data_IF_390251563530
#
_entry.id   IF_390251563530
#
_cell.length_a   1.000
_cell.length_b   1.000
_cell.length_c   1.000
_cell.angle_alpha   90.00
_cell.angle_beta   90.00
_cell.angle_gamma   90.00
#
_symmetry.space_group_name_H-M   'P 1'
#
loop_
_entity.id
_entity.type
_entity.pdbx_description
1 polymer ?
#
# COMPACT_ATOMS: atom_id res chain seq x y z
N UNK A 1 -5.30 23.68 -25.01
CA UNK A 1 -4.47 23.22 -23.50
C UNK A 1 -4.92 23.35 -22.63
N UNK A 2 -4.33 22.08 -21.60
CA UNK A 2 -5.02 21.30 -20.41
C UNK A 2 -4.44 21.58 -19.64
N UNK A 3 -4.66 22.56 -18.88
CA UNK A 3 -3.29 22.72 -17.44
C UNK A 3 -4.10 21.57 -16.21
N UNK A 4 -3.22 20.69 -16.09
CA UNK A 4 -3.06 20.42 -14.67
C UNK A 4 -2.11 20.63 -13.40
N UNK A 5 -2.51 20.10 -12.28
CA UNK A 5 -1.63 20.52 -11.44
C UNK A 5 -0.24 20.25 -11.66
N UNK A 6 0.06 19.35 -11.81
CA UNK A 6 1.82 18.83 -11.96
C UNK A 6 2.32 19.26 -13.50
N UNK A 7 1.45 19.07 -14.28
CA UNK A 7 2.11 19.29 -15.65
C UNK A 7 0.14 19.63 -16.87
N UNK A 8 1.42 20.64 -17.51
CA UNK A 8 0.26 21.38 -18.91
C UNK A 8 0.18 20.30 -19.83
N UNK A 9 -0.78 19.90 -20.78
CA UNK A 9 -1.03 18.87 -21.54
C UNK A 9 -1.16 20.10 -23.13
N UNK A 10 -0.19 20.35 -23.52
CA UNK A 10 -0.34 20.44 -24.67
C UNK A 10 -0.99 19.48 -25.80
N UNK A 11 -1.79 19.93 -26.86
CA UNK A 11 -2.31 19.34 -27.91
C UNK A 11 -1.31 19.91 -29.42
N UNK A 12 -0.92 18.79 -29.93
CA UNK A 12 -0.50 18.74 -30.91
C UNK A 12 -0.91 18.11 -32.70
N UNK A 13 -0.80 18.69 -33.33
CA UNK A 13 -1.12 17.61 -34.65
C UNK A 13 -0.46 17.27 -35.55
N UNK A 14 -0.55 16.44 -36.05
CA UNK A 14 0.64 15.46 -36.54
C UNK A 14 0.64 16.82 -38.35
N UNK A 15 1.98 17.37 -38.64
CA UNK A 15 1.89 18.20 -40.10
C UNK A 15 2.26 17.71 -40.46
N UNK A 16 2.64 18.37 -41.92
CA UNK A 16 3.50 17.46 -43.20
C UNK A 16 4.84 18.02 -43.42
N UNK A 17 5.40 16.55 -43.92
CA UNK A 17 6.85 16.73 -44.77
C UNK A 17 6.43 16.77 -45.81
N UNK A 18 7.13 18.39 -46.41
CA UNK A 18 6.90 18.51 -47.31
C UNK A 18 8.36 18.87 -48.13
N UNK A 19 8.43 17.92 -49.47
CA UNK A 19 9.42 17.95 -50.44
C UNK A 19 9.56 18.71 -51.64
N UNK A 20 10.42 19.91 -51.92
CA UNK A 20 10.70 20.67 -52.76
C UNK A 20 11.65 20.40 -53.87
N UNK A 21 11.28 19.98 -55.38
CA UNK A 21 12.32 20.64 -55.87
C UNK A 21 12.23 21.78 -56.78
N UNK A 22 13.60 21.84 -56.92
CA UNK A 22 13.63 23.12 -57.85
C UNK A 22 13.44 23.10 -59.70
N UNK A 23 12.55 23.43 -60.10
CA UNK A 23 12.30 23.50 -61.33
C UNK A 23 12.70 24.37 -62.44
N UNK A 24 14.29 24.37 -63.05
CA UNK A 24 14.59 25.64 -64.02
C UNK A 24 13.36 25.40 -65.54
N UNK A 25 12.90 26.80 -65.91
CA UNK A 25 12.23 27.22 -67.02
C UNK A 25 12.49 27.83 -67.36
N UNK A 26 13.29 27.94 -68.65
CA UNK A 26 13.81 28.38 -69.40
C UNK A 26 12.85 29.15 -70.91
N UNK A 27 12.91 30.60 -70.30
CA UNK A 27 12.08 31.52 -71.43
C UNK A 27 12.39 31.88 -72.62
N UNK A 28 11.91 32.46 -73.25
CA UNK A 28 11.87 32.68 -74.80
C UNK A 28 13.07 33.29 -75.30
N UNK A 29 13.53 33.77 -74.01
CA UNK A 29 14.97 34.86 -74.52
C UNK A 29 15.96 34.29 -74.02
N UNK A 30 16.02 33.26 -73.43
CA UNK A 30 17.25 32.55 -72.72
C UNK A 30 17.42 32.18 -71.02
N UNK A 31 16.60 32.92 -70.78
CA UNK A 31 16.81 33.37 -69.12
C UNK A 31 15.83 32.07 -68.69
N UNK A 32 16.96 31.87 -67.33
CA UNK A 32 16.50 30.91 -66.50
C UNK A 32 15.69 30.96 -65.32
N UNK A 33 14.72 30.89 -64.82
CA UNK A 33 13.77 31.22 -63.94
C UNK A 33 13.59 29.75 -62.68
N UNK A 34 13.90 29.83 -61.60
CA UNK A 34 14.08 28.92 -60.81
C UNK A 34 12.89 29.03 -60.23
N UNK A 35 12.05 27.74 -60.00
CA UNK A 35 10.72 27.83 -59.02
C UNK A 35 10.94 26.08 -58.60
N UNK A 36 10.77 26.46 -56.94
CA UNK A 36 10.40 25.42 -56.54
C UNK A 36 8.66 24.95 -56.17
N UNK A 37 8.86 23.53 -57.32
CA UNK A 37 8.22 22.73 -57.08
C UNK A 37 7.20 21.59 -55.85
N UNK A 38 6.24 21.67 -55.24
CA UNK A 38 6.26 20.57 -53.92
C UNK A 38 5.87 19.54 -54.82
N UNK A 39 7.01 17.95 -54.60
CA UNK A 39 7.00 17.33 -54.65
C UNK A 39 6.28 15.72 -54.37
N UNK A 40 6.44 16.37 -53.28
CA UNK A 40 5.98 14.97 -52.16
C UNK A 40 5.17 16.00 -50.70
N UNK A 41 3.83 15.08 -50.35
CA UNK A 41 3.23 15.75 -49.16
C UNK A 41 3.17 14.66 -48.44
N UNK A 42 3.66 14.38 -47.14
CA UNK A 42 3.68 13.12 -46.36
C UNK A 42 3.18 13.61 -44.77
N UNK A 43 2.30 12.99 -44.51
CA UNK A 43 1.96 13.43 -43.40
C UNK A 43 3.09 12.61 -42.24
N UNK A 44 3.27 13.67 -41.02
CA UNK A 44 4.61 13.46 -40.49
C UNK A 44 3.99 11.64 -39.35
N UNK A 45 4.36 11.02 -39.59
CA UNK A 45 4.20 10.02 -38.59
C UNK A 45 4.20 10.01 -37.08
N UNK A 46 3.08 9.07 -36.25
CA UNK A 46 2.94 9.63 -34.81
C UNK A 46 4.44 9.25 -34.09
N UNK A 47 4.73 8.76 -34.60
CA UNK A 47 6.13 7.35 -33.89
C UNK A 47 7.70 8.43 -34.20
N UNK A 48 7.35 9.61 -35.49
CA UNK A 48 8.52 10.28 -35.04
C UNK A 48 8.22 11.85 -34.14
N UNK A 49 7.23 11.96 -34.06
CA UNK A 49 6.93 12.61 -33.08
C UNK A 49 7.53 12.43 -31.73
N UNK A 50 6.81 10.88 -30.97
CA UNK A 50 7.62 10.38 -30.23
C UNK A 50 8.76 10.08 -30.16
N UNK A 51 9.53 9.63 -31.24
CA UNK A 51 11.24 9.17 -30.74
C UNK A 51 12.05 10.79 -30.85
N UNK A 52 11.12 11.96 -30.88
CA UNK A 52 11.85 13.36 -30.65
C UNK A 52 11.38 13.76 -28.81
N UNK A 53 10.53 12.92 -28.10
CA UNK A 53 10.66 13.54 -26.72
C UNK A 53 12.10 13.88 -25.87
N UNK A 54 13.16 13.29 -26.42
CA UNK A 54 14.31 14.10 -25.43
C UNK A 54 14.70 15.09 -25.95
N UNK A 55 14.58 15.29 -27.38
CA UNK A 55 15.00 16.70 -27.66
C UNK A 55 14.28 17.83 -27.42
N UNK A 56 12.46 17.35 -27.54
CA UNK A 56 11.74 18.33 -26.86
C UNK A 56 11.44 18.26 -25.22
N UNK A 57 11.75 17.89 -24.96
CA UNK A 57 12.83 18.00 -23.39
C UNK A 57 13.64 19.06 -23.17
N UNK A 58 14.72 18.54 -23.97
CA UNK A 58 15.98 20.14 -23.87
C UNK A 58 15.32 21.19 -24.46
N UNK A 59 14.78 21.29 -25.56
CA UNK A 59 14.17 22.71 -25.95
C UNK A 59 13.25 23.05 -24.89
N UNK A 60 12.38 22.27 -24.05
CA UNK A 60 11.60 23.56 -23.07
C UNK A 60 12.59 23.16 -21.73
N UNK A 61 13.49 23.00 -21.54
CA UNK A 61 14.27 22.85 -20.49
C UNK A 61 13.52 21.72 -19.29
N UNK A 62 12.73 20.78 -19.18
CA UNK A 62 11.66 20.25 -19.03
C UNK A 62 12.71 18.54 -18.75
N UNK A 63 13.03 18.60 -17.26
CA UNK A 63 12.97 17.33 -16.36
C UNK A 63 12.85 15.99 -17.49
N UNK A 64 11.50 16.12 -18.02
CA UNK A 64 11.07 14.72 -18.53
C UNK A 64 9.89 14.97 -19.53
N UNK A 65 9.95 14.84 -20.49
CA UNK A 65 8.06 14.76 -21.09
C UNK A 65 7.70 13.74 -21.67
N UNK A 66 6.22 13.38 -21.25
CA UNK A 66 5.41 12.28 -21.77
C UNK A 66 4.74 13.03 -23.08
N UNK A 67 4.61 11.63 -23.76
CA UNK A 67 3.99 12.11 -25.49
C UNK A 67 2.47 11.15 -25.21
N UNK A 68 1.41 11.33 -25.56
CA UNK A 68 0.07 11.01 -25.68
C UNK A 68 -0.33 10.26 -27.18
N UNK A 69 -0.05 9.18 -27.46
CA UNK A 69 -0.63 9.94 -28.99
C UNK A 69 -1.88 8.21 -28.87
N UNK A 70 -2.64 8.34 -30.20
CA UNK A 70 -3.45 9.86 -30.04
C UNK A 70 -3.69 9.86 -28.56
N UNK A 71 -4.15 11.06 -28.26
CA UNK A 71 -5.07 11.49 -26.88
C UNK A 71 -6.67 10.71 -27.39
N UNK A 72 -6.98 10.19 -26.08
CA UNK A 72 -8.27 9.52 -26.12
C UNK A 72 -9.28 10.49 -26.56
N UNK A 73 -10.13 10.03 -27.75
CA UNK A 73 -11.09 10.86 -28.12
C UNK A 73 -11.21 12.12 -29.21
N UNK A 74 -9.74 12.05 -29.20
CA UNK A 74 -9.38 13.22 -30.44
C UNK A 74 -8.32 13.16 -30.96
N UNK A 75 -8.11 13.32 -32.20
CA UNK A 75 -7.25 13.01 -33.20
C UNK A 75 -6.00 13.77 -33.39
N UNK A 76 -5.84 13.88 -32.13
CA UNK A 76 -4.32 14.70 -31.85
C UNK A 76 -3.34 14.17 -30.97
N UNK A 77 -1.81 14.46 -31.37
CA UNK A 77 -0.86 13.84 -30.24
C UNK A 77 -0.82 15.20 -28.65
N UNK A 78 -0.72 14.58 -27.62
CA UNK A 78 -0.92 15.08 -26.19
C UNK A 78 0.82 15.27 -25.87
N UNK A 79 1.06 16.26 -25.77
CA UNK A 79 2.69 16.63 -25.05
C UNK A 79 2.56 16.76 -23.79
N UNK A 80 2.52 16.02 -22.57
CA UNK A 80 2.45 16.36 -21.24
C UNK A 80 3.91 17.32 -20.88
N UNK A 81 3.79 18.50 -20.81
CA UNK A 81 5.43 19.27 -20.04
C UNK A 81 4.77 19.27 -18.72
N UNK A 82 6.24 19.19 -17.71
CA UNK A 82 5.98 19.69 -16.21
C UNK A 82 5.86 20.85 -16.03
N UNK A 83 4.90 21.59 -14.89
CA UNK A 83 4.97 22.69 -14.84
C UNK A 83 6.06 22.84 -14.43
N UNK A 84 6.54 24.38 -14.19
CA UNK A 84 7.81 25.27 -12.90
C UNK A 84 7.56 24.73 -11.67
N UNK A 85 5.89 25.41 -11.69
CA UNK A 85 5.95 24.95 -9.63
C UNK A 85 4.72 23.85 -9.80
N UNK A 86 5.16 22.97 -9.41
CA UNK A 86 3.83 21.53 -9.31
C UNK A 86 2.27 22.16 -8.15
N UNK A 87 1.34 22.40 -8.32
CA UNK A 87 0.39 22.51 -7.23
C UNK A 87 -0.10 21.52 -6.70
N UNK A 88 -0.31 21.97 -5.14
CA UNK A 88 -0.85 20.67 -4.18
C UNK A 88 -2.21 20.33 -4.33
N UNK A 89 -2.26 18.86 -4.80
CA UNK A 89 -4.12 18.76 -4.77
C UNK A 89 -4.51 18.52 -3.11
N UNK A 90 -5.21 19.57 -2.42
CA UNK A 90 -5.42 18.74 -0.91
C UNK A 90 -6.44 17.85 -1.21
N UNK A 91 -6.41 16.87 -0.27
CA UNK A 91 -7.64 15.67 0.19
C UNK A 91 -8.83 16.51 -0.23
N UNK A 92 -8.93 17.65 0.43
CA UNK A 92 -9.94 18.34 0.93
C UNK A 92 -10.93 18.76 -0.41
N UNK A 93 -10.19 19.61 -1.41
CA UNK A 93 -10.31 19.78 -2.65
C UNK A 93 -10.99 18.70 -3.47
N UNK A 94 -10.79 17.34 -3.00
CA UNK A 94 -11.47 16.10 -3.63
C UNK A 94 -12.55 16.10 -3.37
N UNK A 95 -12.48 15.72 -1.89
CA UNK A 95 -13.71 15.18 -1.06
C UNK A 95 -14.87 16.52 -1.20
N UNK A 96 -14.89 17.68 -1.26
CA UNK A 96 -15.78 18.56 -1.50
C UNK A 96 -16.09 18.47 -2.91
N UNK A 97 -15.55 18.21 -4.03
CA UNK A 97 -16.03 18.28 -5.29
C UNK A 97 -17.07 17.05 -5.91
N UNK A 98 -17.69 17.88 -6.56
CA UNK A 98 -18.88 17.37 -6.99
C UNK A 98 -19.07 16.19 -7.82
N UNK A 99 -17.74 15.55 -8.45
CA UNK A 99 -17.71 13.79 -8.99
C UNK A 99 -17.52 13.13 -7.07
N UNK A 100 -17.11 13.66 -6.34
CA UNK A 100 -16.67 12.84 -5.25
C UNK A 100 -17.99 12.96 -4.26
N UNK A 101 -18.96 14.05 -3.99
CA UNK A 101 -20.24 13.94 -3.71
C UNK A 101 -21.33 12.82 -4.18
N UNK A 102 -21.67 12.71 -5.91
CA UNK A 102 -22.32 12.08 -6.62
C UNK A 102 -21.72 10.13 -6.12
N UNK A 103 -20.61 10.54 -6.12
CA UNK A 103 -20.20 8.74 -5.67
C UNK A 103 -20.47 8.23 -4.56
N UNK A 104 -19.83 9.26 -3.56
CA UNK A 104 -20.19 8.91 -2.06
C UNK A 104 -21.65 8.70 -1.80
N UNK A 105 -22.79 9.15 -2.15
CA UNK A 105 -24.27 8.50 -2.19
C UNK A 105 -24.56 7.60 -2.74
N UNK A 106 -23.94 6.56 -3.52
CA UNK A 106 -24.33 5.32 -4.02
C UNK A 106 -22.87 4.15 -3.54
N UNK A 107 -21.43 5.23 -3.21
CA UNK A 107 -20.41 3.88 -2.82
C UNK A 107 -20.62 3.46 -1.40
N UNK A 108 -19.63 2.26 -1.12
CA UNK A 108 -19.64 1.86 -0.07
C UNK A 108 -18.38 2.24 0.72
N UNK A 109 -17.35 2.39 -0.23
CA UNK A 109 -16.00 2.26 -0.07
C UNK A 109 -15.40 3.63 -0.99
N UNK A 110 -16.08 4.72 -0.74
CA UNK A 110 -15.76 5.98 -1.70
C UNK A 110 -13.78 6.20 -1.54
N UNK A 111 -13.05 6.12 -2.43
CA UNK A 111 -11.32 7.01 -2.49
C UNK A 111 -11.20 8.04 -3.26
N UNK A 112 -10.93 9.09 -2.81
CA UNK A 112 -10.68 10.74 -3.41
C UNK A 112 -9.19 9.95 -4.01
N UNK A 113 -8.37 9.76 -5.15
CA UNK A 113 -7.76 9.44 -5.88
C UNK A 113 -6.81 11.39 -6.09
N UNK A 114 -7.08 11.50 -6.51
CA UNK A 114 -6.51 13.28 -6.84
C UNK A 114 -6.92 13.81 -7.63
N UNK A 115 -6.12 14.29 -8.64
CA UNK A 115 -6.63 15.42 -9.92
C UNK A 115 -5.97 14.49 -11.39
N UNK A 116 -6.97 14.61 -12.53
CA UNK A 116 -6.20 14.37 -13.94
C UNK A 116 -5.55 15.60 -14.05
N UNK A 117 -4.79 15.12 -15.38
CA UNK A 117 -4.29 16.09 -16.16
C UNK A 117 -4.72 17.62 -16.75
N UNK A 118 -6.12 17.15 -16.68
CA UNK A 118 -6.69 18.35 -17.02
C UNK A 118 -7.72 19.22 -16.00
N UNK A 119 -6.69 18.98 -15.15
CA UNK A 119 -7.44 19.39 -13.31
C UNK A 119 -8.93 18.71 -12.91
N UNK A 120 -9.62 17.72 -13.66
CA UNK A 120 -10.70 17.22 -12.82
C UNK A 120 -10.41 16.00 -11.59
N UNK A 121 -11.12 16.33 -10.84
CA UNK A 121 -11.32 15.63 -9.92
C UNK A 121 -11.46 14.43 -9.88
N UNK A 122 -10.40 13.16 -9.56
CA UNK A 122 -10.88 11.60 -10.09
C UNK A 122 -11.03 10.89 -8.33
N UNK A 123 -12.13 10.21 -8.46
CA UNK A 123 -12.36 9.61 -7.17
C UNK A 123 -13.05 8.26 -8.35
N UNK A 124 -12.89 7.43 -6.77
CA UNK A 124 -12.83 5.93 -7.06
C UNK A 124 -13.59 5.31 -6.03
N UNK A 125 -14.69 4.03 -6.16
CA UNK A 125 -15.17 3.15 -4.98
C UNK A 125 -14.41 2.03 -5.32
N UNK A 126 -14.01 1.69 -4.28
CA UNK A 126 -12.65 0.30 -3.69
C UNK A 126 -14.02 -0.67 -3.93
N UNK A 127 -15.05 -0.87 -3.23
CA UNK A 127 -16.20 -1.96 -3.46
C UNK A 127 -16.36 -2.49 -5.11
N UNK A 128 -16.13 -1.48 -5.73
CA UNK A 128 -16.20 -1.88 -7.35
C UNK A 128 -14.94 -2.51 -8.09
N UNK A 129 -13.87 -1.83 -7.18
CA UNK A 129 -12.33 -2.30 -7.64
C UNK A 129 -11.68 -3.36 -6.24
N UNK A 130 -12.37 -4.23 -6.65
CA UNK A 130 -12.15 -5.00 -4.71
C UNK A 130 -11.21 -4.77 -4.31
N UNK A 131 -9.87 -4.98 -5.03
CA UNK A 131 -8.83 -4.84 -4.12
C UNK A 131 -7.81 -4.18 -5.13
N UNK A 132 -7.01 -3.33 -4.49
CA UNK A 132 -6.11 -2.22 -4.99
C UNK A 132 -4.32 -2.58 -4.88
N UNK A 133 -3.17 -2.29 -5.81
CA UNK A 133 -1.88 -2.46 -5.68
C UNK A 133 -1.72 -1.52 -5.93
N UNK A 134 -0.86 -1.08 -4.84
CA UNK A 134 0.23 0.00 -5.09
C UNK A 134 1.76 -0.26 -5.46
N UNK A 135 2.25 0.83 -6.30
CA UNK A 135 3.60 0.75 -6.17
C UNK A 135 4.42 1.88 -6.30
N UNK A 136 5.46 2.04 -5.97
CA UNK A 136 6.54 3.38 -6.53
C UNK A 136 7.56 3.27 -5.36
N UNK A 137 9.13 4.02 -5.94
CA UNK A 137 9.74 4.26 -5.12
C UNK A 137 9.38 4.65 -3.71
N UNK A 138 11.38 4.68 -2.83
CA UNK A 138 10.78 5.92 -1.97
C UNK A 138 10.41 7.21 -2.28
N UNK A 139 9.82 7.87 -1.57
CA UNK A 139 9.52 9.29 -1.64
C UNK A 139 8.70 9.71 -2.71
N UNK A 140 8.28 8.51 -3.41
CA UNK A 140 7.33 8.70 -4.94
C UNK A 140 5.39 9.45 -3.95
N UNK A 141 5.21 9.01 -3.24
CA UNK A 141 3.89 9.24 -2.99
C UNK A 141 2.85 8.27 -2.32
N UNK A 142 4.13 7.37 -2.76
CA UNK A 142 2.85 6.19 -2.32
C UNK A 142 2.04 5.80 -0.69
N UNK A 143 3.22 6.52 0.58
CA UNK A 143 2.56 6.37 1.39
C UNK A 143 1.37 7.23 2.39
N UNK A 144 1.71 8.96 1.35
CA UNK A 144 0.41 9.90 1.29
C UNK A 144 -1.04 9.31 0.78
N UNK A 145 -0.90 8.60 -0.15
CA UNK A 145 -1.81 7.66 -1.35
C UNK A 145 -2.44 6.98 0.07
N UNK A 146 -1.44 6.22 0.78
CA UNK A 146 -2.50 5.36 1.63
C UNK A 146 -2.89 6.03 2.74
N UNK A 147 -2.42 6.39 3.47
CA UNK A 147 -2.97 7.69 4.20
C UNK A 147 -4.06 8.32 3.83
N UNK A 148 -4.14 8.79 2.80
CA UNK A 148 -5.45 9.73 2.04
C UNK A 148 -6.63 8.66 1.72
N UNK A 149 -6.33 7.37 1.35
CA UNK A 149 -7.33 6.63 1.34
C UNK A 149 -8.08 5.82 2.46
N UNK A 150 -7.27 5.85 3.70
CA UNK A 150 -7.58 5.61 4.99
C UNK A 150 -8.61 6.72 5.43
N UNK A 151 -7.48 8.36 5.56
CA UNK A 151 -8.46 8.97 5.57
C UNK A 151 -9.70 9.31 5.58
N UNK A 152 -10.00 8.98 3.89
CA UNK A 152 -11.48 9.34 3.21
C UNK A 152 -12.40 8.19 3.56
N UNK A 153 -11.97 6.80 4.36
CA UNK A 153 -12.86 6.20 4.75
C UNK A 153 -12.77 6.44 6.37
N UNK A 154 -11.95 7.06 7.62
CA UNK A 154 -12.37 7.68 8.76
C UNK A 154 -13.19 8.95 8.36
N UNK A 155 -13.17 9.87 7.31
CA UNK A 155 -14.00 10.86 7.40
C UNK A 155 -15.55 10.68 6.69
N UNK A 156 -16.25 9.53 6.55
CA UNK A 156 -17.24 9.30 5.91
C UNK A 156 -17.55 7.87 6.54
N UNK A 157 -17.46 6.61 7.41
CA UNK A 157 -17.63 5.93 8.15
C UNK A 157 -17.43 5.60 9.37
N UNK A 158 -18.35 5.36 10.07
CA UNK A 158 -18.42 4.49 11.12
C UNK A 158 -17.68 3.53 11.50
N UNK A 159 -16.90 3.03 12.43
CA UNK A 159 -16.34 1.76 12.89
C UNK A 159 -17.69 0.82 12.79
N UNK A 160 -18.89 0.49 12.70
CA UNK A 160 -19.80 0.12 12.63
C UNK A 160 -19.79 -0.23 10.75
N UNK A 161 -19.57 0.55 9.96
CA UNK A 161 -19.88 0.54 8.73
C UNK A 161 -17.72 -0.14 7.89
N UNK A 162 -16.90 0.02 8.65
CA UNK A 162 -15.84 0.11 8.09
C UNK A 162 -14.98 -0.48 9.30
N UNK A 163 -14.53 -1.58 9.37
CA UNK A 163 -13.49 -1.67 10.07
C UNK A 163 -12.10 -2.42 9.36
N UNK A 164 -10.29 -1.79 9.84
CA UNK A 164 -9.68 -1.72 9.59
C UNK A 164 -8.83 -2.60 10.19
N UNK A 165 -7.97 -3.48 9.48
CA UNK A 165 -6.14 -3.99 10.09
C UNK A 165 -5.74 -3.65 9.61
N UNK A 166 -4.63 -3.15 10.14
CA UNK A 166 -3.46 -2.35 9.23
C UNK A 166 -1.96 -2.89 8.93
N UNK A 167 -0.66 -3.14 8.39
CA UNK A 167 -0.26 -4.15 8.55
C UNK A 167 1.35 -3.45 7.60
N UNK A 168 1.91 -2.69 8.81
CA UNK A 168 2.98 -1.87 8.68
C UNK A 168 4.31 -2.62 9.19
N UNK A 169 5.10 -3.65 9.05
CA UNK A 169 6.40 -3.88 9.29
C UNK A 169 7.34 -3.27 9.89
N UNK A 170 7.07 -2.06 9.44
CA UNK A 170 8.28 -0.83 9.32
C UNK A 170 8.08 0.06 10.43
N UNK A 171 6.82 -0.28 10.92
CA UNK A 171 6.60 0.70 11.96
C UNK A 171 6.95 2.34 11.92
N UNK A 172 6.34 2.99 10.14
CA UNK A 172 6.91 4.43 10.25
C UNK A 172 5.16 4.76 9.55
N UNK A 173 4.82 4.01 9.02
CA UNK A 173 3.00 4.70 8.13
C UNK A 173 2.29 4.88 8.40
N UNK A 174 1.76 3.32 9.25
CA UNK A 174 0.80 3.26 9.55
C UNK A 174 0.13 3.46 10.87
N UNK A 175 0.77 3.35 11.90
CA UNK A 175 1.29 3.55 13.71
C UNK A 175 0.68 4.58 13.57
N UNK A 176 0.46 5.90 12.59
CA UNK A 176 0.04 7.47 13.02
C UNK A 176 -1.54 7.05 13.15
N UNK A 177 -2.42 6.14 12.75
CA UNK A 177 -3.50 5.30 12.91
C UNK A 177 -4.09 4.46 14.14
N UNK A 178 -2.78 4.41 15.23
CA UNK A 178 -2.85 3.31 16.43
C UNK A 178 -4.33 4.24 16.82
N UNK A 179 -4.77 3.05 17.74
CA UNK A 179 -6.43 3.38 18.88
C UNK A 179 -7.28 4.29 17.85
N UNK A 180 -7.47 4.26 16.60
CA UNK A 180 -8.70 4.55 15.61
C UNK A 180 -10.08 3.40 16.61
N UNK A 181 -10.79 4.01 16.60
CA UNK A 181 -11.85 2.78 16.86
C UNK A 181 -12.34 1.87 15.58
N UNK A 182 -12.10 2.35 14.70
CA UNK A 182 -12.16 1.14 13.38
C UNK A 182 -11.27 0.33 13.66
N UNK A 183 -10.21 0.25 14.09
CA UNK A 183 -9.09 -0.76 13.94
C UNK A 183 -9.85 -2.30 14.53
N UNK A 184 -9.62 -3.17 13.99
CA UNK A 184 -9.84 -4.65 14.56
C UNK A 184 -9.05 -5.34 15.22
N UNK A 185 -7.40 -4.96 15.18
CA UNK A 185 -6.51 -5.22 16.04
C UNK A 185 -5.36 -4.20 16.13
N UNK A 186 -4.49 -4.51 17.48
CA UNK A 186 -3.27 -2.99 17.00
C UNK A 186 -2.84 -3.05 15.56
N UNK A 187 -1.86 -2.03 14.90
CA UNK A 187 -1.23 -1.88 14.00
C UNK A 187 -0.34 -3.73 14.06
N UNK A 188 -0.43 -4.34 13.39
CA UNK A 188 0.37 -5.67 12.86
C UNK A 188 2.07 -5.33 12.12
N UNK A 189 2.67 -5.57 13.28
CA UNK A 189 4.16 -5.20 12.75
C UNK A 189 4.88 -6.51 12.87
N UNK A 190 4.64 -7.22 13.46
CA UNK A 190 5.61 -8.69 13.24
C UNK A 190 4.97 -9.39 11.75
N UNK A 191 6.18 -10.11 11.55
CA UNK A 191 5.63 -10.75 10.19
C UNK A 191 4.99 -12.07 10.17
N UNK A 192 5.19 -12.60 11.22
CA UNK A 192 4.17 -13.91 11.36
C UNK A 192 3.11 -13.58 12.03
N UNK A 193 2.83 -12.77 12.81
CA UNK A 193 1.17 -12.22 12.91
C UNK A 193 0.54 -11.72 11.75
N UNK A 194 1.60 -10.95 11.06
CA UNK A 194 0.17 -10.75 10.03
C UNK A 194 0.29 -12.26 8.55
N UNK A 195 1.25 -12.91 8.67
CA UNK A 195 0.45 -13.96 8.02
C UNK A 195 -0.73 -14.62 8.84
N UNK A 196 -0.55 -14.88 9.85
CA UNK A 196 -1.48 -15.54 10.91
C UNK A 196 -2.87 -14.67 10.52
N UNK A 197 -2.43 -13.43 10.56
CA UNK A 197 -3.89 -12.25 10.30
C UNK A 197 -4.49 -13.12 9.01
N UNK A 198 -3.62 -12.82 7.90
CA UNK A 198 -4.25 -13.30 6.44
C UNK A 198 -5.10 -14.53 6.38
N UNK A 199 -4.61 -15.39 7.35
CA UNK A 199 -4.99 -16.68 7.40
C UNK A 199 -7.24 -16.47 8.71
N UNK A 200 -6.44 -16.02 9.25
CA UNK A 200 -7.83 -15.77 10.03
C UNK A 200 -8.50 -14.91 9.05
N UNK A 201 -8.22 -14.34 8.11
CA UNK A 201 -9.04 -13.25 7.35
C UNK A 201 -10.04 -14.05 6.49
N UNK A 202 -9.33 -15.42 5.48
CA UNK A 202 -9.89 -16.50 5.12
C UNK A 202 -10.74 -17.06 5.68
N UNK A 203 -10.49 -17.56 7.00
CA UNK A 203 -11.94 -18.27 7.88
C UNK A 203 -12.77 -17.24 8.63
N UNK A 204 -12.37 -15.74 8.44
CA UNK A 204 -13.45 -14.68 8.51
C UNK A 204 -14.47 -14.50 6.87
N UNK A 205 -13.77 -14.72 5.63
CA UNK A 205 -14.27 -14.75 4.36
C UNK A 205 -15.09 -16.17 4.54
N UNK A 206 -15.12 -17.16 5.19
CA UNK A 206 -15.69 -18.45 4.88
C UNK A 206 -16.64 -18.41 5.70
N UNK A 207 -16.68 -17.72 7.18
CA UNK A 207 -17.49 -17.58 8.34
C UNK A 207 -18.77 -16.52 7.55
N UNK A 208 -18.71 -15.30 6.83
CA UNK A 208 -19.44 -14.48 6.34
C UNK A 208 -20.40 -15.06 5.25
N UNK A 209 -19.32 -15.73 4.41
CA UNK A 209 -20.33 -16.89 3.06
C UNK A 209 -21.39 -17.87 3.61
N UNK A 210 -21.22 -18.12 4.83
CA UNK A 210 -21.79 -19.28 5.80
C UNK A 210 -23.35 -18.14 6.04
N UNK A 211 -23.43 -16.93 6.34
CA UNK A 211 -23.83 -16.15 7.07
C UNK A 211 -24.67 -15.57 6.14
N UNK A 212 -24.01 -15.35 5.17
CA UNK A 212 -24.73 -14.72 3.55
C UNK A 212 -25.92 -16.01 3.01
N UNK A 213 -25.44 -16.92 3.07
CA UNK A 213 -25.87 -17.96 2.73
C UNK A 213 -27.54 -18.82 3.47
N UNK A 214 -27.32 -18.74 4.90
CA UNK A 214 -28.40 -18.92 6.31
C UNK A 214 -29.63 -17.81 6.14
N UNK A 215 -29.50 -16.69 5.56
CA UNK A 215 -30.50 -15.38 4.98
C UNK A 215 -30.74 -15.33 3.51
N UNK A 216 -30.35 -16.42 2.63
CA UNK A 216 -29.91 -16.49 1.04
C UNK A 216 -29.50 -15.12 0.58
N UNK A 217 -28.78 -14.44 1.21
CA UNK A 217 -28.04 -13.18 0.87
C UNK A 217 -27.10 -13.19 0.05
N UNK A 218 -26.65 -13.10 -1.64
CA UNK A 218 -25.64 -13.21 -2.15
C UNK A 218 -24.43 -11.98 -2.23
N UNK A 219 -24.34 -10.87 -1.39
CA UNK A 219 -23.18 -10.07 -1.11
C UNK A 219 -23.89 -9.92 0.16
N UNK A 220 -22.79 -8.88 1.16
CA UNK A 220 -23.08 -8.09 2.10
C UNK A 220 -23.94 -7.10 2.16
N UNK A 221 -24.44 -6.45 0.98
CA UNK A 221 -25.19 -5.42 0.72
C UNK A 221 -26.80 -5.73 0.96
N UNK A 222 -26.78 -6.66 0.29
CA UNK A 222 -28.25 -7.84 0.41
C UNK A 222 -28.69 -8.25 1.88
N UNK A 223 -27.04 -8.93 2.34
CA UNK A 223 -27.38 -9.58 3.88
C UNK A 223 -27.59 -8.33 4.68
N UNK A 224 -26.80 -7.09 4.81
CA UNK A 224 -27.03 -6.17 5.98
C UNK A 224 -28.60 -5.02 5.35
N UNK A 225 -29.20 -5.28 4.30
CA UNK A 225 -30.35 -4.92 3.90
C UNK A 225 -31.31 -5.78 4.45
N UNK A 226 -31.39 -7.29 4.60
CA UNK A 226 -32.25 -7.96 5.06
C UNK A 226 -32.44 -7.94 6.14
N UNK A 227 -34.10 -7.97 6.21
CA UNK A 227 -34.56 -7.68 7.19
C UNK A 227 -35.06 -8.76 8.53
N UNK A 228 -34.46 -9.73 8.48
CA UNK A 228 -33.75 -10.89 9.44
C UNK A 228 -32.42 -10.96 9.95
N UNK A 229 -31.50 -9.94 9.50
CA UNK A 229 -30.57 -9.70 9.91
C UNK A 229 -30.15 -8.33 11.09
N UNK A 230 -30.20 -9.18 11.99
CA UNK A 230 -30.38 -7.70 13.25
C UNK A 230 -29.39 -7.28 13.13
N UNK A 231 -28.11 -7.53 12.89
CA UNK A 231 -26.65 -6.83 13.01
C UNK A 231 -26.05 -7.12 11.55
N UNK A 232 -25.96 -5.70 11.17
CA UNK A 232 -25.08 -5.87 9.81
C UNK A 232 -23.70 -6.18 10.01
N UNK A 233 -23.00 -6.46 9.10
CA UNK A 233 -21.68 -6.83 8.95
C UNK A 233 -21.16 -5.17 8.74
N UNK A 234 -19.98 -4.93 8.49
CA UNK A 234 -19.13 -3.93 8.26
C UNK A 234 -18.09 -4.30 7.44
N UNK A 235 -17.67 -3.95 6.36
CA UNK A 235 -16.87 -3.83 5.29
C UNK A 235 -15.42 -4.03 6.13
N UNK A 236 -14.27 -5.37 5.93
CA UNK A 236 -13.39 -5.46 6.67
C UNK A 236 -12.21 -5.07 5.65
N UNK A 237 -11.32 -3.89 5.74
CA UNK A 237 -10.51 -3.25 5.07
C UNK A 237 -8.91 -3.88 5.61
N UNK A 238 -8.20 -4.88 4.99
CA UNK A 238 -6.77 -5.22 4.72
C UNK A 238 -6.10 -4.10 3.86
N UNK A 239 -4.63 -3.14 4.98
CA UNK A 239 -4.02 -2.22 4.49
C UNK A 239 -3.04 -3.42 4.62
N UNK A 240 -2.16 -3.31 3.51
CA UNK A 240 -0.51 -3.81 3.49
C UNK A 240 0.44 -2.94 3.65
N UNK A 241 1.36 -1.85 3.91
CA UNK A 241 1.79 -0.71 3.10
C UNK A 241 3.21 -1.79 2.74
N UNK A 242 3.98 -2.89 2.85
CA UNK A 242 5.04 -3.23 2.40
C UNK A 242 5.06 -5.13 2.23
N UNK A 243 4.21 -5.09 0.73
CA UNK A 243 4.24 -6.72 0.94
C UNK A 243 5.29 -7.57 0.62
N UNK A 244 6.16 -6.44 0.09
CA UNK A 244 7.58 -7.18 -0.03
C UNK A 244 8.20 -8.16 1.38
N UNK A 245 7.63 -7.43 2.33
CA UNK A 245 8.51 -7.70 3.95
C UNK A 245 7.77 -8.91 4.45
N UNK A 246 6.68 -9.08 3.91
CA UNK A 246 5.47 -10.41 4.18
C UNK A 246 6.03 -11.88 2.96
N UNK A 247 6.32 -11.09 1.63
CA UNK A 247 6.85 -12.09 0.78
C UNK A 247 7.90 -12.99 1.51
N UNK A 248 8.96 -11.49 1.73
CA UNK A 248 10.61 -12.64 1.91
C UNK A 248 10.25 -13.13 3.19
N UNK A 249 9.25 -13.27 3.87
CA UNK A 249 8.59 -14.59 5.26
C UNK A 249 8.56 -15.74 4.75
N UNK A 250 7.71 -15.76 3.90
CA UNK A 250 6.44 -16.71 3.54
C UNK A 250 6.22 -16.94 1.88
N UNK A 251 6.72 -16.72 0.88
CA UNK A 251 6.37 -16.28 -0.41
C UNK A 251 4.96 -16.83 -0.86
N UNK A 252 5.25 -18.33 -1.16
CA UNK A 252 3.94 -18.98 -1.55
C UNK A 252 2.85 -18.89 -0.41
N UNK A 253 2.92 -19.02 0.30
CA UNK A 253 1.92 -18.78 1.78
C UNK A 253 1.14 -17.65 1.77
N UNK A 254 1.82 -16.52 1.63
CA UNK A 254 1.39 -15.36 1.72
C UNK A 254 0.78 -14.78 -0.07
N UNK A 255 1.14 -15.37 -0.88
CA UNK A 255 0.74 -15.20 -2.26
C UNK A 255 -0.43 -15.64 -2.56
N UNK A 256 -0.65 -17.26 -1.94
CA UNK A 256 -1.55 -18.06 -1.93
C UNK A 256 -3.18 -17.55 -0.71
N UNK A 257 -2.82 -16.89 0.19
CA UNK A 257 -3.20 -16.72 1.12
C UNK A 257 -4.13 -15.14 0.67
N UNK A 258 -3.29 -13.99 -0.24
CA UNK A 258 -3.53 -12.90 -1.10
C UNK A 258 -4.50 -13.68 -2.54
N UNK A 259 -4.25 -14.17 -2.97
CA UNK A 259 -5.22 -14.83 -4.54
C UNK A 259 -6.61 -15.13 -4.02
N UNK A 260 -6.49 -16.03 -2.64
CA UNK A 260 -7.78 -16.75 -2.18
C UNK A 260 -8.74 -15.39 -1.69
N UNK A 261 -8.14 -14.63 -1.48
CA UNK A 261 -8.95 -13.33 -0.32
C UNK A 261 -9.42 -12.77 -1.94
N UNK A 262 -8.44 -12.54 -2.27
CA UNK A 262 -9.00 -11.55 -3.88
C UNK A 262 -9.70 -11.96 -4.64
N UNK A 263 -9.88 -13.41 -4.96
CA UNK A 263 -10.75 -13.74 -5.57
C UNK A 263 -12.18 -13.75 -5.16
N UNK A 264 -12.69 -14.13 -4.16
CA UNK A 264 -14.10 -14.59 -3.50
C UNK A 264 -14.39 -13.61 -2.40
N UNK A 265 -13.48 -12.52 -1.72
CA UNK A 265 -14.19 -11.74 -0.38
C UNK A 265 -15.00 -10.72 -1.04
N UNK A 266 -14.76 -10.35 -1.99
CA UNK A 266 -15.67 -9.50 -2.64
C UNK A 266 -16.79 -9.33 -2.02
N UNK A 267 -17.52 -10.68 -2.01
CA UNK A 267 -19.07 -10.68 -1.63
C UNK A 267 -19.43 -10.59 -0.24
N UNK A 268 -18.14 -10.79 0.63
CA UNK A 268 -18.46 -11.13 1.79
C UNK A 268 -18.34 -9.35 2.38
N UNK A 269 -17.59 -8.56 1.71
CA UNK A 269 -17.07 -7.41 1.84
C UNK A 269 -15.62 -6.92 2.39
N UNK A 270 -14.81 -7.81 2.25
CA UNK A 270 -13.91 -7.80 2.32
C UNK A 270 -12.94 -7.58 1.61
N UNK A 271 -12.09 -6.02 1.89
CA UNK A 271 -11.06 -5.32 0.71
C UNK A 271 -10.19 -5.36 0.73
N UNK A 272 -8.63 -5.27 0.29
CA UNK A 272 -7.42 -5.49 0.18
C UNK A 272 -6.63 -3.90 -0.15
N UNK A 273 -5.98 -3.43 0.23
CA UNK A 273 -5.33 -2.62 -0.01
C UNK A 273 -3.56 -2.87 -0.09
N UNK A 274 -2.82 -3.42 -1.49
CA UNK A 274 -1.62 -4.16 -0.69
C UNK A 274 -0.65 -3.06 -1.52
N UNK A 275 0.51 -2.44 -0.85
CA UNK A 275 1.40 -1.60 -1.00
C UNK A 275 2.38 -2.05 -1.34
N UNK A 276 3.57 -1.76 -1.99
CA UNK A 276 5.25 -1.95 -1.85
C UNK A 276 5.77 -1.29 -2.65
N UNK A 277 7.10 -1.41 -2.08
CA UNK A 277 8.41 -0.16 -2.74
C UNK A 277 9.23 -0.91 -3.48
N UNK A 278 9.17 -2.66 -3.47
CA UNK A 278 9.47 -2.97 -4.58
C UNK A 278 9.14 -3.82 -5.61
N UNK A 279 8.80 -3.36 -6.51
CA UNK A 279 7.86 -3.51 -7.78
C UNK A 279 9.07 -4.49 -8.65
N UNK A 280 8.94 -5.89 -7.93
CA UNK A 280 10.05 -6.74 -8.76
C UNK A 280 9.39 -7.89 -8.91
N UNK A 281 9.55 -8.59 -9.91
CA UNK A 281 8.65 -9.97 -10.39
C UNK A 281 8.37 -11.12 -9.33
N UNK A 282 9.25 -10.99 -8.58
CA UNK A 282 8.71 -12.22 -7.13
C UNK A 282 7.89 -11.15 -6.48
N UNK A 283 7.84 -9.98 -6.08
CA UNK A 283 7.14 -9.79 -5.31
C UNK A 283 5.62 -9.43 -6.11
N UNK A 284 5.81 -8.81 -6.70
CA UNK A 284 4.55 -8.47 -8.10
C UNK A 284 4.41 -9.23 -9.08
N UNK A 285 4.25 -10.77 -8.40
CA UNK A 285 3.86 -11.58 -9.31
C UNK A 285 2.68 -11.90 -10.38
N UNK A 286 2.85 -12.72 -10.84
CA UNK A 286 1.88 -12.87 -12.48
C UNK A 286 0.12 -13.20 -11.45
N UNK A 287 0.28 -14.18 -10.29
CA UNK A 287 -1.02 -14.49 -9.76
C UNK A 287 -1.35 -13.20 -9.06
N UNK A 288 -0.81 -12.53 -8.33
CA UNK A 288 -1.10 -11.46 -7.83
C UNK A 288 -1.18 -10.38 -8.72
N UNK A 289 -1.02 -10.21 -10.07
CA UNK A 289 -1.58 -9.18 -11.10
C UNK A 289 -2.75 -9.72 -11.32
N UNK A 290 -3.04 -10.84 -11.70
CA UNK A 290 -4.48 -11.61 -12.07
C UNK A 290 -5.32 -10.81 -10.99
N UNK A 291 -5.35 -11.14 -9.89
CA UNK A 291 -6.35 -10.86 -8.70
C UNK A 291 -6.54 -9.20 -8.36
N UNK A 292 -5.58 -8.42 -8.66
CA UNK A 292 -5.78 -7.41 -8.35
C UNK A 292 -5.75 -5.87 -9.28
N UNK A 293 -7.04 -6.12 -10.39
CA UNK A 293 -6.83 -5.39 -11.33
C UNK A 293 -6.63 -4.12 -11.76
N UNK A 294 -7.39 -3.41 -10.64
CA UNK A 294 -6.91 -1.84 -9.89
C UNK A 294 -5.79 -1.75 -9.79
N UNK A 295 -4.99 -1.12 -10.12
CA UNK A 295 -3.29 -0.91 -9.68
C UNK A 295 -3.40 0.89 -9.91
N UNK A 296 -2.34 1.17 -8.83
CA UNK A 296 -1.59 2.75 -8.81
C UNK A 296 -0.36 2.24 -8.91
N UNK A 297 0.20 2.83 -9.76
CA UNK A 297 1.86 3.37 -10.13
C UNK A 297 2.58 4.74 -9.88
N UNK A 298 3.25 4.63 -8.71
CA UNK A 298 4.01 6.18 -8.28
C UNK A 298 5.25 6.02 -9.42
N UNK A 299 5.60 6.79 -8.97
CA UNK A 299 7.19 7.12 -9.80
C UNK A 299 8.13 5.79 -9.37
N UNK A 300 8.47 5.00 -10.11
CA UNK A 300 9.57 4.05 -10.37
C UNK A 300 11.21 4.14 -10.79
N UNK A 301 11.86 3.36 -11.15
CA UNK A 301 13.51 3.66 -11.15
C UNK A 301 13.55 3.09 -12.73
N UNK A 302 12.80 1.93 -13.38
CA UNK A 302 13.05 1.66 -14.36
C UNK A 302 11.54 1.41 -15.52
N UNK A 303 11.58 1.41 -16.37
CA UNK A 303 10.65 1.01 -17.52
C UNK A 303 10.10 -0.37 -17.05
N UNK A 304 11.31 -1.22 -17.07
CA UNK A 304 11.20 -3.10 -16.37
C UNK A 304 9.72 -2.52 -14.49
N UNK A 305 10.32 -1.88 -13.87
CA UNK A 305 9.19 -1.85 -12.83
C UNK A 305 7.81 -1.35 -12.93
N UNK A 306 7.84 -0.45 -14.38
CA UNK A 306 6.61 0.16 -14.82
C UNK A 306 5.70 -0.86 -14.97
N UNK A 307 6.72 -1.70 -15.74
CA UNK A 307 5.82 -3.19 -16.51
C UNK A 307 5.48 -4.02 -15.54
N UNK A 308 6.32 -4.00 -14.79
CA UNK A 308 5.86 -5.20 -13.11
C UNK A 308 4.44 -4.85 -12.60
N UNK A 309 4.45 -3.40 -12.84
CA UNK A 309 3.05 -3.03 -11.76
C UNK A 309 2.20 -3.27 -13.62
N UNK A 310 1.95 -2.40 -14.04
CA UNK A 310 1.26 -1.66 -14.92
C UNK A 310 0.84 -2.43 -16.42
N UNK A 311 1.87 -3.80 -16.68
CA UNK A 311 1.82 -4.46 -18.12
C UNK A 311 2.47 -3.05 -18.91
N UNK A 312 2.74 -1.99 -19.14
CA UNK A 312 3.03 -1.02 -19.55
C UNK A 312 4.03 -0.10 -19.06
N UNK A 313 4.68 0.53 -19.68
CA UNK A 313 6.04 1.54 -19.51
C UNK A 313 5.39 2.63 -19.34
N UNK A 314 5.91 3.76 -18.49
CA UNK A 314 5.18 5.12 -18.20
C UNK A 314 5.42 5.76 -16.92
N UNK A 315 5.50 5.21 -16.10
CA UNK A 315 5.42 5.15 -14.44
C UNK A 315 7.13 5.57 -14.36
N UNK A 316 7.79 5.02 -15.28
CA UNK A 316 9.53 6.09 -15.03
C UNK A 316 9.55 7.15 -15.38
N UNK A 317 8.35 7.77 -16.19
CA UNK A 317 8.57 9.36 -16.50
C UNK A 317 7.46 9.76 -15.54
N UNK A 318 7.02 10.02 -14.61
CA UNK A 318 6.70 10.33 -13.23
C UNK A 318 7.48 11.28 -12.37
N UNK A 319 6.97 12.07 -12.64
CA UNK A 319 7.73 13.24 -11.24
C UNK A 319 8.20 13.17 -10.17
N UNK A 320 7.39 12.02 -9.17
CA UNK A 320 7.41 11.46 -8.00
C UNK A 320 6.38 12.73 -7.65
N UNK A 321 6.62 13.19 -5.84
CA UNK A 321 5.78 13.78 -5.24
C UNK A 321 4.06 13.53 -5.92
N UNK A 322 3.76 12.37 -5.28
CA UNK A 322 2.51 12.15 -5.70
C UNK A 322 1.94 11.83 -6.84
N UNK A 323 2.88 12.38 -7.99
CA UNK A 323 2.17 12.05 -9.69
C UNK A 323 2.24 10.86 -10.00
N UNK A 324 1.22 9.66 -10.52
CA UNK A 324 1.22 8.57 -10.62
C UNK A 324 -0.03 8.04 -11.82
N UNK A 325 0.39 6.89 -12.34
CA UNK A 325 -0.38 6.35 -13.02
C UNK A 325 -1.21 5.13 -12.76
N UNK A 326 -2.93 5.50 -12.44
CA UNK A 326 -3.90 4.67 -12.45
C UNK A 326 -4.72 3.97 -13.39
N UNK A 327 -4.79 2.54 -13.36
CA UNK A 327 -5.27 1.43 -13.69
C UNK A 327 -6.78 1.18 -13.64
N UNK A 328 -7.85 1.65 -13.26
CA UNK A 328 -8.89 0.98 -13.15
C UNK A 328 -9.42 -0.25 -13.68
N UNK A 329 -10.09 -1.40 -13.65
CA UNK A 329 -10.24 -2.61 -13.72
C UNK A 329 -10.57 -2.36 -15.20
N UNK A 330 -11.75 -1.50 -15.32
CA UNK A 330 -12.88 -1.58 -16.68
C UNK A 330 -11.34 -0.51 -17.41
N UNK A 331 -10.69 -0.06 -17.61
CA UNK A 331 -9.55 0.64 -18.64
C UNK A 331 -8.88 0.20 -19.64
N UNK A 332 -8.17 0.04 -20.88
CA UNK A 332 -7.50 -0.89 -21.44
C UNK A 332 -5.92 0.03 -20.64
N UNK A 333 -6.01 1.65 -20.26
CA UNK A 333 -4.59 2.15 -20.17
C UNK A 333 -4.48 2.45 -18.87
N UNK A 334 -3.60 2.75 -18.27
CA UNK A 334 -3.60 4.23 -17.37
C UNK A 334 -4.03 5.35 -17.47
N UNK A 335 -4.74 5.83 -16.70
CA UNK A 335 -4.60 7.82 -16.50
C UNK A 335 -3.13 8.35 -15.76
N UNK A 336 -2.96 9.08 -15.76
CA UNK A 336 -1.97 10.11 -15.27
C UNK A 336 -2.86 10.64 -14.17
N UNK A 337 -2.41 10.76 -12.83
CA UNK A 337 -3.04 11.87 -11.85
C UNK A 337 -2.06 12.28 -11.35
N UNK A 338 -2.43 13.66 -10.48
CA UNK A 338 -1.78 14.26 -9.39
C UNK A 338 -2.70 13.76 -7.95
N UNK A 339 -1.64 12.54 -7.19
CA UNK A 339 -2.56 12.09 -5.56
C UNK A 339 -3.06 13.60 -5.12
N UNK A 340 -3.62 12.97 -4.21
CA UNK A 340 -4.41 13.59 -3.09
C UNK A 340 -2.87 14.27 -1.97
N UNK A 341 -3.47 15.25 -1.37
CA UNK A 341 -2.64 15.55 -0.33
C UNK A 341 -2.89 15.54 1.23
N UNK A 342 -2.49 15.17 2.24
CA UNK A 342 -2.95 15.36 2.85
C UNK A 342 -2.34 15.35 4.29
N UNK A 343 -1.42 16.81 5.33
CA UNK A 343 -0.48 16.83 5.68
C UNK A 343 -0.64 15.88 6.95
N UNK A 344 0.55 15.70 7.69
CA UNK A 344 0.32 15.48 8.88
C UNK A 344 -0.51 15.74 10.22
N UNK A 345 -0.21 16.96 10.02
CA UNK A 345 -1.45 18.12 11.68
C UNK A 345 -3.17 17.39 11.04
N UNK A 346 -2.95 17.60 9.43
CA UNK A 346 -4.23 17.04 9.59
C UNK A 346 -4.93 15.38 9.78
N UNK A 347 -4.12 15.05 9.55
CA UNK A 347 -4.17 13.35 9.89
C UNK A 347 -4.49 13.11 11.57
N UNK A 348 -3.08 13.93 11.99
CA UNK A 348 -3.53 13.82 13.84
C UNK A 348 -4.93 14.57 14.31
N UNK A 349 -5.11 15.79 13.85
CA UNK A 349 -6.17 16.31 14.48
C UNK A 349 -7.80 15.14 13.83
N UNK A 350 -7.35 14.84 12.82
CA UNK A 350 -8.67 13.76 12.92
C UNK A 350 -8.50 12.06 13.48
N UNK A 351 -7.56 11.65 13.70
CA UNK A 351 -7.33 10.49 14.74
C UNK A 351 -7.74 11.14 15.99
N UNK A 352 -7.15 12.19 16.45
CA UNK A 352 -7.60 12.58 18.27
C UNK A 352 -8.97 12.58 18.05
N UNK A 353 -9.30 13.17 16.81
CA UNK A 353 -11.05 13.39 17.17
C UNK A 353 -11.47 11.66 17.23
N UNK A 354 -11.47 10.80 16.80
CA UNK A 354 -12.05 9.55 16.43
C UNK A 354 -11.46 8.94 18.02
N UNK A 355 -9.97 9.34 18.37
CA UNK A 355 -10.32 8.87 19.48
C UNK A 355 -10.91 9.24 20.79
N UNK A 356 -11.24 10.93 20.72
CA UNK A 356 -12.38 11.23 21.87
C UNK A 356 -13.41 10.43 21.77
N UNK A 357 -14.18 10.08 20.55
CA UNK A 357 -15.32 9.42 20.53
C UNK A 357 -15.70 8.14 21.12
N UNK A 358 -14.60 7.48 21.36
CA UNK A 358 -14.68 6.27 22.13
C UNK A 358 -13.74 6.34 23.56
N UNK A 359 -13.99 6.72 24.82
CA UNK A 359 -13.32 5.97 25.81
C UNK A 359 -13.08 4.55 25.84
N UNK A 360 -11.39 4.39 25.76
CA UNK A 360 -10.88 3.16 25.58
C UNK A 360 -10.91 1.88 26.53
N UNK A 361 -12.27 1.75 25.53
CA UNK A 361 -12.48 -0.14 25.41
C UNK A 361 -11.59 -0.46 24.03
N UNK A 362 -10.73 -0.58 23.51
CA UNK A 362 -10.27 -1.16 22.73
C UNK A 362 -10.92 -2.44 22.63
N UNK A 363 -11.23 -2.65 21.42
CA UNK A 363 -12.00 -3.99 21.25
C UNK A 363 -11.41 -4.80 20.71
N UNK A 364 -10.91 -5.48 22.09
CA UNK A 364 -9.76 -7.23 21.51
C UNK A 364 -10.38 -7.53 20.78
N UNK A 365 -10.84 -7.49 19.73
CA UNK A 365 -11.13 -8.81 18.51
C UNK A 365 -10.51 -10.01 18.85
N UNK A 366 -11.44 -11.13 18.73
CA UNK A 366 -11.10 -12.45 18.71
C UNK A 366 -9.79 -12.51 17.92
N UNK A 367 -9.94 -12.12 17.08
CA UNK A 367 -8.53 -11.98 15.98
C UNK A 367 -6.83 -11.23 17.18
N UNK A 368 -7.54 -10.25 17.78
CA UNK A 368 -6.59 -9.64 18.50
C UNK A 368 -5.77 -10.73 19.69
N UNK A 369 -6.56 -11.43 20.17
CA UNK A 369 -5.96 -12.41 21.09
C UNK A 369 -5.70 -13.65 20.62
N UNK A 370 -6.40 -14.09 19.19
CA UNK A 370 -6.01 -15.32 18.34
C UNK A 370 -4.60 -14.92 18.46
N UNK A 371 -3.94 -14.07 17.85
CA UNK A 371 -2.38 -14.06 17.21
C UNK A 371 -2.17 -13.71 18.60
N UNK A 372 -2.04 -13.14 19.45
CA UNK A 372 -1.30 -13.32 20.52
C UNK A 372 -1.00 -14.96 21.25
N UNK A 373 -2.25 -15.76 21.43
CA UNK A 373 -1.94 -16.95 21.51
C UNK A 373 -1.44 -18.17 20.41
N UNK A 374 -1.33 -17.42 19.11
CA UNK A 374 -0.99 -18.28 17.66
C UNK A 374 0.42 -17.54 17.74
N UNK A 375 0.44 -16.82 18.88
CA UNK A 375 2.73 -17.00 18.50
C UNK A 375 3.13 -17.41 19.86
N UNK A 376 4.11 -18.80 18.74
CA UNK A 376 4.45 -19.59 20.12
C UNK A 376 6.29 -18.62 20.20
N UNK A 377 5.94 -17.95 21.08
CA UNK A 377 7.05 -16.64 21.19
C UNK A 377 7.43 -15.77 22.44
N UNK A 378 5.65 -14.89 22.19
CA UNK A 378 5.38 -14.45 23.75
C UNK A 378 4.69 -14.68 24.32
N UNK A 379 4.83 -15.93 24.97
CA UNK A 379 3.94 -16.34 26.75
C UNK A 379 5.14 -15.37 27.01
N UNK A 380 4.64 -14.70 28.45
CA UNK A 380 5.52 -14.30 29.48
C UNK A 380 6.51 -15.12 30.28
N UNK A 381 6.08 -16.22 29.82
CA UNK A 381 6.75 -17.21 30.43
C UNK A 381 7.30 -18.21 29.54
N UNK A 382 8.44 -18.26 29.30
CA UNK A 382 9.48 -19.23 28.14
C UNK A 382 8.72 -20.64 29.16
N UNK A 383 8.64 -21.72 28.15
CA UNK A 383 8.20 -23.06 28.90
C UNK A 383 9.42 -23.65 29.79
N UNK A 384 10.33 -22.88 29.27
CA UNK A 384 11.62 -23.50 30.26
C UNK A 384 12.41 -22.89 31.38
N UNK A 385 11.32 -21.28 31.77
CA UNK A 385 11.62 -20.73 32.81
C UNK A 385 11.22 -21.34 34.03
N UNK A 386 10.71 -22.00 34.41
CA UNK A 386 9.88 -22.93 35.14
C UNK A 386 10.95 -23.99 35.78
N UNK A 387 11.66 -24.44 35.01
CA UNK A 387 13.15 -25.17 34.78
C UNK A 387 13.94 -24.71 35.10
N UNK A 388 14.06 -23.72 34.41
CA UNK A 388 15.65 -22.94 34.38
C UNK A 388 15.30 -21.99 36.31
N UNK A 389 14.25 -21.62 36.82
CA UNK A 389 14.20 -21.39 38.16
C UNK A 389 14.60 -22.68 38.93
N UNK A 390 14.31 -23.65 38.99
CA UNK A 390 14.57 -25.32 39.49
C UNK A 390 16.33 -25.11 39.61
N UNK A 391 16.38 -25.25 38.27
CA UNK A 391 17.83 -25.00 38.32
C UNK A 391 18.58 -23.75 38.79
N UNK A 392 18.62 -22.78 38.82
CA UNK A 392 19.02 -21.70 39.50
C UNK A 392 19.09 -22.48 40.78
N UNK A 393 17.72 -22.38 41.81
CA UNK A 393 17.50 -22.65 43.27
C UNK A 393 18.92 -24.07 43.54
N UNK A 394 19.03 -24.68 42.72
CA UNK A 394 19.91 -26.08 43.13
C UNK A 394 21.51 -25.44 42.77
N UNK A 395 21.80 -24.47 43.05
CA UNK A 395 22.91 -24.02 42.70
C UNK A 395 23.65 -22.48 42.89
N UNK A 396 24.46 -22.51 43.50
CA UNK A 396 24.44 -20.85 44.24
C UNK A 396 25.13 -19.73 43.40
N UNK A 397 25.77 -20.61 41.99
CA UNK A 397 26.00 -19.42 40.95
C UNK A 397 24.95 -20.06 39.64
N UNK A 398 24.91 -19.35 38.46
CA UNK A 398 24.58 -19.62 37.11
C UNK A 398 24.90 -18.82 36.31
N UNK A 399 24.78 -19.80 35.04
CA UNK A 399 25.63 -18.38 34.13
C UNK A 399 24.65 -19.24 32.90
N UNK A 400 24.83 -18.29 31.44
CA UNK A 400 24.21 -18.16 30.66
C UNK A 400 24.24 -19.96 29.61
N UNK A 401 25.97 -19.86 29.92
CA UNK A 401 26.21 -20.86 28.99
C UNK A 401 25.80 -22.26 30.13
N UNK A 402 25.86 -22.60 31.50
CA UNK A 402 25.22 -23.72 32.09
C UNK A 402 23.85 -23.71 31.52
N UNK A 403 22.90 -22.52 31.74
CA UNK A 403 21.57 -22.99 30.98
C UNK A 403 21.16 -23.59 29.53
N UNK A 404 22.50 -23.02 29.27
CA UNK A 404 22.65 -23.33 27.68
C UNK A 404 22.78 -24.88 27.78
N UNK A 405 24.07 -25.93 28.45
CA UNK A 405 24.11 -26.59 28.28
C UNK A 405 23.22 -27.44 29.26
N UNK A 406 22.46 -27.21 30.28
CA UNK A 406 21.31 -27.97 30.77
C UNK A 406 19.92 -28.12 30.66
N UNK A 407 19.47 -27.19 29.37
CA UNK A 407 18.37 -27.30 28.93
C UNK A 407 18.69 -27.74 27.66
N UNK A 408 19.67 -27.41 26.94
CA UNK A 408 19.85 -27.76 25.45
C UNK A 408 18.99 -27.04 24.45
N UNK A 409 19.62 -25.78 25.11
CA UNK A 409 19.13 -24.73 24.55
C UNK A 409 20.22 -23.51 23.47
N UNK A 410 19.50 -22.90 23.05
CA UNK A 410 20.93 -21.67 21.74
C UNK A 410 21.41 -20.45 22.93
N UNK A 411 21.84 -20.05 22.48
CA UNK A 411 22.81 -18.54 23.62
C UNK A 411 21.57 -17.59 23.60
N UNK A 412 21.20 -17.25 22.42
CA UNK A 412 19.92 -16.32 23.04
C UNK A 412 19.09 -16.32 23.89
N UNK A 413 18.80 -17.92 23.70
CA UNK A 413 17.40 -18.32 24.52
C UNK A 413 17.69 -18.18 25.57
N UNK A 414 19.23 -18.61 26.10
CA UNK A 414 19.96 -18.65 27.38
C UNK A 414 19.70 -17.39 28.17
N UNK A 415 20.63 -16.19 27.37
CA UNK A 415 20.51 -15.13 28.01
C UNK A 415 19.35 -14.34 28.24
N UNK A 416 18.27 -14.50 27.65
CA UNK A 416 17.05 -14.24 27.87
C UNK A 416 15.85 -15.04 28.72
N UNK A 417 16.57 -16.47 29.33
CA UNK A 417 16.09 -17.05 30.44
C UNK A 417 16.55 -16.08 31.16
N UNK A 418 18.33 -16.10 30.93
CA UNK A 418 19.29 -15.43 32.62
C UNK A 418 18.35 -14.08 32.93
N UNK A 419 17.97 -13.27 31.61
CA UNK A 419 17.64 -12.05 32.53
C UNK A 419 15.89 -12.06 33.19
N UNK A 420 15.52 -13.28 32.50
CA UNK A 420 13.51 -13.60 33.12
C UNK A 420 14.21 -13.89 34.61
N UNK A 421 15.26 -14.70 34.78
CA UNK A 421 15.48 -14.75 36.60
C UNK A 421 15.68 -14.06 37.25
N UNK A 422 16.51 -12.96 36.49
CA UNK A 422 16.91 -11.76 37.67
C UNK A 422 16.00 -10.91 37.60
N UNK A 423 15.27 -10.29 36.41
CA UNK A 423 13.43 -9.61 36.70
C UNK A 423 12.85 -10.26 37.97
N UNK A 424 12.79 -11.61 38.05
CA UNK A 424 11.60 -12.74 38.87
C UNK A 424 12.92 -12.47 40.49
N UNK A 425 14.39 -11.99 40.59
CA UNK A 425 14.67 -11.81 41.93
C UNK A 425 15.46 -13.36 41.88
N UNK A 426 15.30 -14.55 41.19
CA UNK A 426 15.84 -15.53 41.10
C UNK A 426 17.47 -15.29 41.47
N UNK A 427 18.01 -14.11 40.37
CA UNK A 427 19.60 -13.97 40.89
C UNK A 427 19.78 -12.93 40.58
N UNK A 428 20.94 -12.13 41.06
CA UNK A 428 21.34 -10.94 41.32
C UNK A 428 21.92 -10.14 40.28
N UNK A 429 21.78 -9.02 39.93
CA UNK A 429 22.15 -8.42 38.70
C UNK A 429 23.51 -8.52 38.50
N UNK A 430 23.82 -9.32 36.92
CA UNK A 430 25.42 -8.91 36.76
C UNK A 430 25.44 -8.66 35.49
N UNK A 431 26.78 -8.77 34.97
CA UNK A 431 26.93 -8.64 33.80
C UNK A 431 26.87 -9.91 32.77
N UNK A 432 26.61 -9.30 31.42
CA UNK A 432 26.79 -10.00 30.38
C UNK A 432 27.36 -11.12 30.47
N UNK A 433 27.14 -12.15 30.06
CA UNK A 433 28.03 -13.54 30.06
C UNK A 433 29.07 -14.04 31.63
N UNK A 434 28.76 -13.38 32.15
CA UNK A 434 29.39 -14.10 33.75
C UNK A 434 28.74 -14.46 34.77
N UNK A 435 28.69 -15.38 35.59
CA UNK A 435 27.80 -16.21 36.40
C UNK A 435 27.52 -14.96 37.18
N UNK A 436 25.99 -15.25 37.27
CA UNK A 436 25.41 -14.43 38.39
C UNK A 436 25.00 -15.11 39.77
N UNK A 437 24.59 -14.64 40.77
CA UNK A 437 24.62 -15.33 42.30
C UNK A 437 23.06 -15.57 42.27
N UNK A 438 22.49 -16.52 42.96
CA UNK A 438 21.56 -17.17 43.28
C UNK A 438 21.14 -16.51 44.86
N UNK A 439 19.71 -15.49 44.25
CA UNK A 439 19.38 -15.07 45.68
C UNK A 439 17.82 -16.26 45.95
N UNK A 440 18.31 -16.50 47.25
CA UNK A 440 17.40 -17.25 48.39
C UNK A 440 17.69 -18.88 47.76
N UNK A 441 18.88 -19.77 47.79
CA UNK A 441 19.35 -21.54 47.74
C UNK A 441 19.51 -21.57 49.51
N UNK A 442 18.86 -22.63 50.13
CA UNK A 442 18.72 -23.51 51.07
C UNK A 442 19.65 -23.23 51.87
N UNK A 443 19.78 -22.30 53.18
CA UNK A 443 20.91 -21.84 54.38
C UNK A 443 20.53 -23.64 55.25
N UNK A 444 21.45 -24.35 54.83
CA UNK A 444 21.62 -25.46 55.90
C UNK A 444 22.10 -25.17 57.35
N UNK A 445 21.38 -24.53 57.61
CA UNK A 445 21.70 -24.46 59.24
C UNK A 445 21.00 -25.61 59.84
N UNK A 446 22.11 -26.69 60.44
CA UNK A 446 21.86 -27.44 61.53
C UNK A 446 21.24 -26.97 62.50
N UNK A 447 19.79 -26.91 63.02
CA UNK A 447 19.29 -26.61 64.71
C UNK A 447 19.59 -27.72 65.67
N UNK A 448 21.12 -27.90 66.04
CA UNK A 448 21.28 -28.55 67.29
C UNK A 448 20.68 -28.17 68.80
N UNK A 449 20.27 -28.50 68.99
CA UNK A 449 19.10 -28.64 70.16
C UNK A 449 20.10 -28.90 71.45
N UNK A 450 20.01 -27.78 72.22
CA UNK A 450 20.78 -28.22 73.49
C UNK A 450 22.05 -28.20 73.94
#
# INVERSE_FOLDING_TARGET
VNVGPAVTQYGVEPGWDRKFKEIKEKDKDGNISVRLREVSKTRVKVERIASLANDLALALAAPSIKIEAPVPGKAMVGIEVPNSIAGVVSLRGIIESAPFYKLRSKAKLPLALGKGVSGESVVADLAKMPHLLIAGATGSGKSVCIKSAIITFLLHASPDDVRLILIDPKRVELVSFSNVPHLVTPVIVDREKAVATLKWLNREMDHRYDRLAAVGARDIEAYNKNPRVEQALPYLLLVIDELADLMATAPDEVERLLCRLAQLARATGIHLIVATQRPSVDVVTGLIKANFPARISFAVVSQVDSRTILDVGGAEKLLGRGDMLFLPPDAPKPKRLQGSFVSEAEMERLVSFWISQQPQEVYVSQLAQELDQASPGVSHEDPLLEKAKRLALEHRSISTSFLQRRLGIGYPRAARLMDLLEEQGVVAAGEPGKSRQVIGGDDGREVDAK
#
